data_IF_967976336367
#
_entry.id   IF_967976336367
#
_cell.length_a   1.000
_cell.length_b   1.000
_cell.length_c   1.000
_cell.angle_alpha   90.00
_cell.angle_beta   90.00
_cell.angle_gamma   90.00
#
_symmetry.space_group_name_H-M   'P 1'
#
loop_
_entity.id
_entity.type
_entity.pdbx_description
1 polymer ?
#
# COMPACT_ATOMS: atom_id res chain seq x y z
N UNK A 1 14.22 9.29 20.57
CA UNK A 1 13.83 8.58 18.74
C UNK A 1 12.64 7.47 19.76
N UNK A 2 11.42 7.37 18.77
CA UNK A 2 10.48 6.27 19.44
C UNK A 2 10.61 4.91 19.04
N UNK A 3 10.52 4.12 19.99
CA UNK A 3 11.04 2.53 20.11
C UNK A 3 10.41 2.13 19.12
N UNK A 4 10.68 1.03 18.36
CA UNK A 4 10.70 0.56 16.64
C UNK A 4 9.99 -1.17 16.65
N UNK A 5 8.88 -1.43 17.42
CA UNK A 5 8.65 -2.64 17.32
C UNK A 5 9.16 -3.49 16.55
N UNK A 6 9.76 -4.68 16.50
CA UNK A 6 9.84 -5.97 15.70
C UNK A 6 8.42 -7.05 15.65
N UNK A 7 8.65 -7.32 17.12
CA UNK A 7 6.89 -7.90 17.54
C UNK A 7 6.52 -6.30 18.43
N UNK A 8 5.49 -6.57 18.17
CA UNK A 8 4.50 -5.42 19.23
C UNK A 8 4.02 -6.16 20.33
N UNK A 9 4.23 -5.65 21.53
CA UNK A 9 3.63 -6.43 22.74
C UNK A 9 1.89 -6.67 22.99
N UNK A 10 1.56 -7.56 23.34
CA UNK A 10 0.02 -7.62 23.62
C UNK A 10 -0.71 -6.51 24.30
N UNK A 11 0.28 -5.89 25.05
CA UNK A 11 -0.71 -4.55 25.70
C UNK A 11 -0.69 -3.82 25.17
N UNK A 12 0.34 -3.17 24.06
CA UNK A 12 0.18 -2.19 23.12
C UNK A 12 -0.99 -2.55 21.92
N UNK A 13 -2.04 -1.43 21.80
CA UNK A 13 -3.24 -1.29 21.26
C UNK A 13 -2.49 -0.91 19.87
N UNK A 14 -3.31 -1.56 18.66
CA UNK A 14 -3.33 -1.30 17.21
C UNK A 14 -3.30 0.24 17.45
N UNK A 15 -4.29 0.75 17.55
CA UNK A 15 -4.42 2.58 17.82
C UNK A 15 -3.58 3.38 18.50
N UNK A 16 -2.50 2.78 19.24
CA UNK A 16 -1.29 3.37 19.64
C UNK A 16 -0.28 3.78 18.61
N UNK A 17 -0.44 2.27 17.51
CA UNK A 17 0.55 2.39 16.73
C UNK A 17 0.48 3.63 15.58
N UNK A 18 1.96 3.84 15.17
CA UNK A 18 2.06 4.81 13.67
C UNK A 18 3.25 4.16 13.11
N UNK A 19 3.23 5.03 11.22
CA UNK A 19 4.41 4.56 10.60
C UNK A 19 5.90 4.53 11.17
N UNK A 20 6.21 5.65 12.23
CA UNK A 20 7.03 6.03 13.07
C UNK A 20 7.63 4.59 13.91
N UNK A 21 6.79 3.98 14.95
CA UNK A 21 6.64 2.80 15.94
C UNK A 21 7.21 1.61 15.20
N UNK A 22 6.73 1.19 14.06
CA UNK A 22 6.73 0.13 13.54
C UNK A 22 7.52 0.20 12.11
N UNK A 23 7.54 -1.28 11.62
CA UNK A 23 8.33 -1.44 10.34
C UNK A 23 8.02 -2.23 9.32
N UNK A 24 8.13 -2.65 7.35
CA UNK A 24 7.88 -3.89 7.20
C UNK A 24 7.93 -5.16 7.40
N UNK A 25 8.65 -5.42 9.12
CA UNK A 25 8.68 -6.60 9.51
C UNK A 25 8.04 -7.18 10.59
N UNK A 26 6.95 -5.65 11.22
CA UNK A 26 6.28 -5.93 12.22
C UNK A 26 5.47 -6.71 12.18
N UNK A 27 4.83 -7.47 13.63
CA UNK A 27 3.63 -8.73 13.74
C UNK A 27 3.26 -7.89 15.27
N UNK A 28 1.91 -8.22 14.76
CA UNK A 28 0.78 -8.12 16.29
C UNK A 28 -0.06 -9.51 15.77
N UNK A 29 0.58 -10.79 16.20
CA UNK A 29 -0.53 -12.25 15.42
C UNK A 29 -1.55 -12.11 16.46
N UNK A 30 -1.85 -11.74 17.57
CA UNK A 30 -2.90 -11.66 18.69
C UNK A 30 -4.33 -10.90 17.93
N UNK A 31 -3.63 -9.83 17.50
CA UNK A 31 -5.11 -8.89 16.96
C UNK A 31 -5.30 -9.31 15.56
N UNK A 32 -4.99 -10.79 15.08
CA UNK A 32 -4.73 -10.93 13.56
C UNK A 32 -3.87 -9.78 12.42
N UNK A 33 -2.73 -9.56 13.05
CA UNK A 33 -1.86 -8.56 12.46
C UNK A 33 -0.71 -9.06 12.08
N UNK A 34 -0.52 -9.45 10.66
CA UNK A 34 0.76 -10.32 10.46
C UNK A 34 1.88 -9.89 9.59
N UNK A 35 2.93 -10.61 9.14
CA UNK A 35 4.05 -9.85 8.53
C UNK A 35 4.48 -11.27 7.62
N UNK A 36 4.02 -11.48 5.88
CA UNK A 36 4.22 -12.40 5.35
C UNK A 36 5.94 -12.14 4.59
N UNK A 37 6.72 -11.89 5.01
CA UNK A 37 8.00 -11.14 4.06
C UNK A 37 8.82 -12.21 4.10
N UNK A 38 8.40 -12.87 3.00
CA UNK A 38 9.01 -14.39 2.99
C UNK A 38 10.78 -14.20 3.33
N UNK A 39 11.29 -15.02 3.98
CA UNK A 39 12.78 -15.16 3.94
C UNK A 39 13.21 -16.58 4.36
N UNK A 40 14.15 -17.63 4.27
CA UNK A 40 14.12 -18.60 4.46
C UNK A 40 14.48 -18.85 5.76
N UNK A 41 14.56 -18.06 6.35
CA UNK A 41 14.66 -18.43 7.86
C UNK A 41 13.21 -18.62 8.64
N UNK A 42 12.49 -18.36 7.83
CA UNK A 42 10.86 -18.24 8.22
C UNK A 42 10.43 -19.50 7.48
N UNK A 43 10.80 -19.77 6.06
CA UNK A 43 10.64 -21.21 5.40
C UNK A 43 11.07 -22.47 6.21
N UNK A 44 12.56 -22.04 6.92
CA UNK A 44 12.89 -23.44 7.92
C UNK A 44 12.58 -23.55 9.05
N UNK A 45 11.94 -22.30 9.73
CA UNK A 45 10.96 -22.54 10.63
C UNK A 45 9.68 -23.23 10.67
N UNK A 46 8.76 -22.97 9.86
CA UNK A 46 7.68 -23.35 9.26
C UNK A 46 7.26 -24.68 8.25
N UNK A 47 8.23 -24.73 7.55
CA UNK A 47 8.17 -25.73 6.28
C UNK A 47 7.36 -25.53 5.42
N UNK A 48 7.05 -23.98 5.20
CA UNK A 48 6.24 -23.38 4.19
C UNK A 48 7.03 -21.67 4.05
N UNK A 49 6.72 -21.21 2.72
CA UNK A 49 7.30 -20.38 2.23
C UNK A 49 5.60 -18.73 2.32
N UNK A 50 5.66 -17.81 2.57
CA UNK A 50 4.59 -17.01 2.03
C UNK A 50 3.77 -16.98 3.69
N UNK A 51 3.77 -17.81 4.96
CA UNK A 51 3.53 -17.67 6.17
C UNK A 51 3.96 -16.69 6.81
N UNK A 52 3.32 -16.06 7.84
CA UNK A 52 3.83 -15.16 8.59
C UNK A 52 4.96 -15.43 9.60
N UNK A 53 5.66 -14.93 9.59
CA UNK A 53 7.16 -14.92 9.85
C UNK A 53 7.07 -14.88 11.67
N UNK A 54 6.20 -14.61 12.23
CA UNK A 54 6.25 -14.78 13.64
C UNK A 54 5.53 -16.51 14.45
N UNK A 55 4.30 -16.32 13.98
CA UNK A 55 3.35 -17.23 14.27
C UNK A 55 2.90 -18.86 13.02
N UNK A 56 3.42 -18.27 12.01
CA UNK A 56 3.62 -19.49 10.69
C UNK A 56 2.01 -19.52 10.18
N UNK A 57 1.41 -18.69 10.38
CA UNK A 57 -0.18 -18.71 10.01
C UNK A 57 -0.18 -18.04 8.20
N UNK A 58 -0.64 -19.00 7.95
CA UNK A 58 -1.44 -18.57 5.97
C UNK A 58 -2.82 -18.22 5.46
N UNK A 59 -2.52 -16.65 5.82
CA UNK A 59 -3.65 -16.47 5.06
C UNK A 59 -3.59 -15.82 3.70
N UNK A 60 -2.33 -15.42 3.03
CA UNK A 60 -2.53 -15.33 1.64
C UNK A 60 -2.28 -16.29 1.01
N UNK A 61 -3.14 -16.08 -0.10
CA UNK A 61 -3.22 -17.10 -1.43
C UNK A 61 -2.25 -16.58 -2.29
N UNK A 62 -0.86 -16.42 -2.27
CA UNK A 62 0.41 -16.59 -2.89
C UNK A 62 0.30 -16.47 -4.26
N UNK A 63 -0.33 -17.41 -4.51
CA UNK A 63 -0.47 -17.87 -6.12
C UNK A 63 -1.22 -17.17 -6.92
N UNK A 64 -2.60 -17.04 -5.95
CA UNK A 64 -3.28 -15.78 -6.74
C UNK A 64 -2.79 -14.54 -7.12
N UNK A 65 -2.54 -14.10 -5.57
CA UNK A 65 -2.00 -13.06 -5.77
C UNK A 65 -0.61 -12.48 -6.15
N UNK A 66 -0.03 -13.20 -6.54
CA UNK A 66 1.36 -12.94 -7.54
C UNK A 66 0.99 -13.09 -9.33
N UNK A 67 -0.40 -13.52 -9.70
CA UNK A 67 -0.54 -13.42 -10.63
C UNK A 67 -0.65 -12.00 -11.25
N UNK A 68 -1.04 -11.07 -10.68
CA UNK A 68 -1.52 -9.55 -10.87
C UNK A 68 -1.82 -9.46 -11.50
N UNK A 69 -3.46 -10.17 -11.60
CA UNK A 69 -5.01 -10.01 -12.54
C UNK A 69 -5.24 -8.92 -12.15
N UNK A 70 -5.69 -8.02 -13.03
CA UNK A 70 -6.32 -6.71 -12.95
C UNK A 70 -7.57 -7.03 -11.93
N UNK A 71 -8.85 -8.01 -12.54
CA UNK A 71 -9.71 -8.45 -12.19
C UNK A 71 -9.83 -8.66 -10.50
N UNK A 72 -8.57 -9.28 -10.20
CA UNK A 72 -8.21 -9.78 -8.69
C UNK A 72 -7.57 -9.01 -8.13
N UNK A 73 -7.64 -7.35 -8.73
CA UNK A 73 -7.07 -5.73 -7.91
C UNK A 73 -7.60 -5.74 -6.35
N UNK A 74 -9.30 -6.40 -6.25
CA UNK A 74 -10.16 -5.68 -5.09
C UNK A 74 -9.56 -7.04 -3.87
N UNK A 75 -9.05 -8.28 -4.35
CA UNK A 75 -8.80 -9.38 -3.82
C UNK A 75 -7.44 -9.29 -2.90
N UNK A 76 -6.35 -9.01 -3.75
CA UNK A 76 -5.02 -8.53 -3.24
C UNK A 76 -5.37 -7.33 -2.79
N UNK A 77 -6.20 -6.53 -2.63
CA UNK A 77 -5.69 -5.57 -1.82
C UNK A 77 -6.55 -5.60 -0.62
N UNK A 78 -7.74 -6.49 -0.22
CA UNK A 78 -7.85 -6.98 1.55
C UNK A 78 -7.19 -7.94 1.85
N UNK A 79 -6.38 -8.78 0.78
CA UNK A 79 -5.01 -9.39 1.25
C UNK A 79 -3.88 -8.84 2.46
N UNK A 80 -3.80 -7.97 1.64
CA UNK A 80 -2.87 -7.11 1.98
C UNK A 80 -3.22 -6.09 3.72
N UNK A 81 -4.59 -5.87 4.29
CA UNK A 81 -5.12 -5.22 4.97
C UNK A 81 -4.84 -6.64 6.28
N UNK A 82 -4.02 -7.58 5.90
CA UNK A 82 -3.45 -8.76 7.21
C UNK A 82 -2.45 -8.41 7.19
N UNK A 83 -1.41 -7.72 6.72
CA UNK A 83 -0.36 -7.21 7.55
C UNK A 83 -0.32 -5.45 7.92
N UNK A 84 0.26 -5.98 9.46
CA UNK A 84 0.68 -4.74 10.74
C UNK A 84 0.90 -3.46 9.98
N UNK A 85 1.77 -3.55 8.89
CA UNK A 85 2.22 -2.17 8.66
C UNK A 85 1.10 -2.21 7.82
N UNK A 86 0.44 -2.51 7.02
CA UNK A 86 -0.26 -2.07 5.90
C UNK A 86 -1.89 -1.34 6.86
N UNK A 87 -2.14 -2.00 7.80
CA UNK A 87 -3.21 -1.82 7.96
C UNK A 87 -3.04 -0.34 9.38
N UNK A 88 -1.85 -0.36 9.92
CA UNK A 88 -0.97 0.90 9.94
C UNK A 88 -1.47 2.04 8.84
N UNK A 89 -0.76 1.53 7.87
CA UNK A 89 -1.15 3.25 6.78
C UNK A 89 -2.30 3.02 6.21
N UNK A 90 -2.89 1.96 6.44
CA UNK A 90 -4.60 1.62 6.44
C UNK A 90 -5.85 2.83 7.46
N UNK A 91 -5.32 2.95 8.48
CA UNK A 91 -5.33 4.02 9.76
C UNK A 91 -5.14 5.26 10.04
N UNK A 92 -3.88 5.49 9.46
CA UNK A 92 -3.42 6.74 9.54
C UNK A 92 -4.08 8.01 8.97
N UNK A 93 -4.50 8.70 9.67
CA UNK A 93 -5.15 9.76 9.30
C UNK A 93 -4.30 10.62 8.24
N UNK A 94 -5.48 11.14 7.33
CA UNK A 94 -4.84 11.77 5.88
C UNK A 94 -5.35 13.16 6.03
N UNK A 95 -4.26 13.97 5.83
CA UNK A 95 -4.30 15.60 6.01
C UNK A 95 -5.35 15.87 5.13
N UNK A 96 -6.09 16.80 5.61
CA UNK A 96 -7.13 17.79 5.18
C UNK A 96 -6.97 18.09 4.08
N UNK A 97 -5.41 18.56 3.33
CA UNK A 97 -5.36 19.42 1.89
C UNK A 97 -5.41 18.34 1.03
N UNK A 98 -4.64 16.62 1.48
CA UNK A 98 -5.07 15.36 0.42
C UNK A 98 -6.24 15.53 -0.11
N UNK A 99 -7.39 15.12 1.44
CA UNK A 99 -9.01 15.57 0.61
C UNK A 99 -9.37 16.00 -0.03
N UNK A 100 -9.10 17.51 0.21
CA UNK A 100 -9.67 18.26 -0.23
C UNK A 100 -8.91 18.26 -1.87
N UNK A 101 -7.70 18.31 -2.25
CA UNK A 101 -7.18 18.05 -3.42
C UNK A 101 -7.77 16.97 -4.32
N UNK A 102 -7.99 15.74 -3.64
CA UNK A 102 -8.81 14.72 -4.07
C UNK A 102 -10.44 14.42 -4.72
N UNK A 103 -10.74 16.41 -3.73
CA UNK A 103 -12.26 15.41 -3.57
C UNK A 103 -12.29 17.05 -5.28
N UNK A 104 -11.39 18.10 -5.72
CA UNK A 104 -11.59 18.64 -6.59
C UNK A 104 -11.27 18.27 -7.67
N UNK A 105 -11.02 17.12 -8.23
CA UNK A 105 -11.06 16.34 -9.37
C UNK A 105 -11.77 15.06 -9.57
N UNK A 106 -12.18 14.91 -10.87
CA UNK A 106 -13.10 13.93 -11.12
C UNK A 106 -12.52 12.32 -10.91
N UNK A 107 -12.85 11.21 -10.62
CA UNK A 107 -12.65 10.29 -10.76
C UNK A 107 -11.52 10.10 -11.90
N UNK A 108 -11.71 10.26 -13.16
CA UNK A 108 -10.79 10.03 -14.22
C UNK A 108 -9.42 11.16 -14.40
N UNK A 109 -9.54 12.09 -13.74
CA UNK A 109 -8.57 13.06 -13.27
C UNK A 109 -7.83 12.58 -12.33
N UNK A 110 -8.35 12.04 -11.06
CA UNK A 110 -7.58 11.36 -10.05
C UNK A 110 -7.11 10.23 -10.71
N UNK A 111 -7.49 9.02 -11.25
CA UNK A 111 -6.51 8.10 -12.01
C UNK A 111 -5.45 8.49 -12.93
N UNK A 112 -5.60 9.87 -13.72
CA UNK A 112 -4.71 10.00 -14.58
C UNK A 112 -3.63 10.48 -13.36
N UNK A 113 -3.74 11.54 -12.93
CA UNK A 113 -2.88 11.56 -11.96
C UNK A 113 -2.15 10.91 -11.14
N UNK A 114 -2.83 9.77 -10.49
CA UNK A 114 -2.27 8.32 -9.73
C UNK A 114 -1.17 7.76 -10.24
N UNK A 115 -1.17 7.62 -11.78
CA UNK A 115 -0.82 6.75 -13.31
C UNK A 115 0.37 7.42 -12.68
N UNK A 116 0.59 8.91 -13.04
CA UNK A 116 1.59 9.74 -13.41
C UNK A 116 2.51 9.86 -11.97
N UNK A 117 2.15 10.07 -10.91
CA UNK A 117 2.79 10.24 -9.65
C UNK A 117 3.59 8.84 -9.18
N UNK A 118 2.76 7.54 -9.77
CA UNK A 118 3.43 5.93 -9.52
C UNK A 118 4.35 6.11 -10.68
N UNK A 119 3.98 6.09 -12.07
CA UNK A 119 5.55 6.17 -12.62
C UNK A 119 6.28 6.57 -12.61
N UNK A 120 6.15 7.87 -11.80
CA UNK A 120 7.24 9.20 -11.07
C UNK A 120 8.27 8.53 -10.17
N UNK A 121 8.02 7.55 -9.41
CA UNK A 121 8.17 7.09 -8.32
C UNK A 121 8.33 6.01 -8.29
N UNK A 122 7.80 5.33 -8.97
CA UNK A 122 8.20 3.32 -8.81
C UNK A 122 8.60 2.80 -9.99
N UNK A 123 8.50 3.53 -11.53
CA UNK A 123 8.12 2.96 -12.91
C UNK A 123 9.70 2.79 -13.57
N UNK A 124 10.67 3.61 -12.85
CA UNK A 124 12.20 3.07 -13.18
C UNK A 124 12.87 2.38 -12.11
N UNK A 125 13.58 1.00 -12.65
CA UNK A 125 14.01 0.49 -11.51
C UNK A 125 15.28 1.02 -10.79
N UNK A 126 16.07 2.22 -11.90
CA UNK A 126 16.96 3.40 -11.12
C UNK A 126 16.93 4.29 -10.48
N UNK A 127 15.59 4.29 -10.24
CA UNK A 127 15.53 5.60 -9.03
C UNK A 127 16.54 5.39 -8.07
N UNK A 128 17.04 6.65 -7.47
CA UNK A 128 17.92 7.01 -6.71
C UNK A 128 17.36 7.44 -5.46
N UNK A 129 15.88 7.53 -5.16
CA UNK A 129 15.22 7.65 -3.76
C UNK A 129 14.36 6.38 -3.73
N UNK A 130 14.15 5.50 -4.44
CA UNK A 130 13.90 4.15 -4.30
C UNK A 130 13.81 4.08 -2.60
N UNK A 131 12.44 3.43 -2.15
CA UNK A 131 12.95 2.44 -0.74
C UNK A 131 12.94 3.71 0.48
N UNK A 132 13.47 5.00 -0.31
CA UNK A 132 13.24 5.96 0.92
C UNK A 132 11.47 6.39 0.92
N UNK A 133 11.15 6.63 2.39
CA UNK A 133 9.89 6.66 2.72
C UNK A 133 9.19 8.20 2.40
N UNK A 134 8.53 7.82 1.41
CA UNK A 134 7.64 9.28 1.06
C UNK A 134 7.07 9.89 2.38
N UNK A 135 7.62 11.16 3.15
CA UNK A 135 6.89 11.79 3.62
C UNK A 135 5.65 11.44 3.18
N UNK A 136 4.74 11.70 4.42
CA UNK A 136 3.44 11.52 3.92
C UNK A 136 3.12 12.86 4.01
N UNK A 137 3.99 14.11 4.62
CA UNK A 137 2.94 15.38 4.30
C UNK A 137 3.35 15.50 3.12
N UNK A 138 2.28 16.46 2.61
CA UNK A 138 2.34 17.08 1.31
C UNK A 138 0.85 16.48 0.50
N UNK A 139 -0.24 16.85 0.72
CA UNK A 139 -1.24 17.44 -0.44
C UNK A 139 -1.94 15.92 -0.99
N UNK A 140 -1.25 14.99 -1.49
CA UNK A 140 -1.25 14.46 -2.39
C UNK A 140 -2.07 12.45 -1.85
N UNK A 141 -3.06 12.34 -2.10
CA UNK A 141 -3.68 10.82 -1.56
C UNK A 141 -3.22 9.83 -1.84
N UNK A 142 -2.50 9.89 -3.32
CA UNK A 142 -1.55 8.87 -4.26
C UNK A 142 -0.49 8.41 -2.70
N UNK A 143 0.35 9.06 -2.20
CA UNK A 143 1.34 8.72 -1.34
C UNK A 143 0.73 8.06 -0.01
N UNK A 144 -0.71 7.99 0.80
CA UNK A 144 -0.96 7.30 1.49
C UNK A 144 -1.60 5.58 0.67
N UNK A 145 -1.97 6.04 -0.91
CA UNK A 145 -2.52 4.89 -1.30
C UNK A 145 -1.23 3.65 -1.36
N UNK A 146 -0.17 4.21 -2.18
CA UNK A 146 1.42 3.63 -2.10
C UNK A 146 1.85 2.65 -1.07
N UNK A 147 1.99 3.60 0.32
CA UNK A 147 2.25 2.97 1.17
C UNK A 147 1.35 1.25 1.98
N UNK A 148 0.23 1.81 1.67
CA UNK A 148 -0.95 0.77 2.05
C UNK A 148 -0.76 -0.02 1.22
N UNK A 149 -1.07 -0.01 -0.20
CA UNK A 149 -0.81 -1.18 -0.99
C UNK A 149 0.20 -1.78 -1.75
N UNK A 150 1.02 -1.32 -0.98
CA UNK A 150 2.56 -1.99 -1.51
C UNK A 150 3.51 -1.34 -2.49
N UNK A 151 2.54 -0.07 -3.17
CA UNK A 151 3.51 0.49 -4.31
C UNK A 151 4.25 1.16 -3.89
N UNK A 152 4.76 1.90 -2.71
CA UNK A 152 5.55 2.77 -2.55
C UNK A 152 7.48 2.49 -3.00
N UNK A 153 7.54 1.29 -3.34
CA UNK A 153 8.98 1.38 -3.44
C UNK A 153 9.18 -0.35 -4.23
N UNK A 154 10.17 -0.36 -5.01
CA UNK A 154 10.83 -1.90 -5.56
C UNK A 154 10.48 -3.20 -4.68
N UNK A 155 10.85 -2.71 -3.79
CA UNK A 155 10.65 -3.95 -2.71
C UNK A 155 9.56 -4.97 -2.41
N UNK A 156 9.13 -3.62 -1.99
CA UNK A 156 7.53 -4.08 -1.66
C UNK A 156 6.63 -4.04 -2.89
N UNK A 157 6.77 -3.60 -4.16
CA UNK A 157 6.39 -4.08 -5.08
C UNK A 157 6.97 -5.90 -5.61
N UNK A 158 8.45 -6.59 -5.15
CA UNK A 158 8.78 -7.53 -5.59
C UNK A 158 8.20 -8.36 -4.54
N UNK A 159 7.93 -7.74 -3.39
CA UNK A 159 7.50 -8.71 -2.19
C UNK A 159 5.65 -9.24 -2.50
N UNK A 160 4.96 -8.40 -2.24
CA UNK A 160 3.28 -8.29 -2.87
C UNK A 160 2.96 -8.59 -4.27
N UNK A 161 3.54 -8.20 -5.05
CA UNK A 161 2.94 -8.04 -6.45
C UNK A 161 3.99 -8.94 -7.69
N UNK A 162 5.49 -9.67 -7.32
CA UNK A 162 5.87 -10.29 -7.75
C UNK A 162 6.47 -9.91 -8.60
N UNK A 163 6.65 -8.29 -8.65
CA UNK A 163 7.18 -7.37 -9.82
C UNK A 163 8.92 -7.09 -9.62
N UNK A 164 9.55 -7.66 -10.11
CA UNK A 164 11.25 -7.71 -10.12
C UNK A 164 11.68 -6.34 -9.86
N UNK A 165 12.29 -6.09 -8.97
CA UNK A 165 13.05 -4.72 -8.30
C UNK A 165 13.35 -3.77 -9.61
N UNK A 166 14.67 -4.69 -10.17
CA UNK A 166 15.19 -4.08 -11.16
C UNK A 166 15.13 -3.99 -12.45
N UNK A 167 13.70 -4.35 -12.81
CA UNK A 167 13.32 -4.23 -14.50
C UNK A 167 12.51 -2.75 -14.10
N UNK A 168 12.25 -2.41 -15.05
CA UNK A 168 11.21 -1.20 -15.37
C UNK A 168 9.85 -1.82 -15.27
N UNK A 169 8.71 -0.68 -14.68
CA UNK A 169 7.42 -1.33 -15.18
C UNK A 169 7.35 -1.28 -16.61
N UNK A 170 6.39 -2.39 -16.65
CA UNK A 170 5.58 -1.91 -18.10
C UNK A 170 3.75 -1.46 -18.07
N UNK A 171 3.22 -0.67 -18.89
CA UNK A 171 2.08 -0.26 -18.97
C UNK A 171 1.20 -0.98 -17.70
N UNK A 172 1.11 -2.15 -18.38
CA UNK A 172 0.25 -3.23 -17.48
C UNK A 172 0.34 -3.44 -16.25
N UNK A 173 1.56 -3.46 -15.50
CA UNK A 173 1.94 -3.17 -13.99
C UNK A 173 1.47 -2.06 -13.53
N UNK A 174 2.11 -1.14 -14.34
CA UNK A 174 1.37 0.53 -14.13
C UNK A 174 0.08 0.68 -14.13
N UNK A 175 -0.68 0.13 -14.57
CA UNK A 175 -1.77 0.14 -14.59
C UNK A 175 -2.71 -0.66 -13.39
N UNK A 176 -2.42 -2.09 -12.93
CA UNK A 176 -2.45 -2.64 -11.68
C UNK A 176 -2.09 -1.58 -10.65
N UNK A 177 -0.77 -0.93 -10.32
CA UNK A 177 -1.04 -0.22 -9.38
C UNK A 177 -1.97 0.46 -9.53
N UNK A 178 -1.44 1.42 -10.60
CA UNK A 178 -2.92 2.51 -10.33
C UNK A 178 -4.54 2.18 -9.85
N UNK A 179 -4.80 0.88 -10.16
CA UNK A 179 -5.89 0.18 -9.30
C UNK A 179 -6.00 -0.08 -8.59
N UNK A 180 -5.17 -0.56 -7.42
CA UNK A 180 -5.20 -0.85 -6.01
C UNK A 180 -4.56 0.80 -5.65
N UNK A 181 -4.18 1.64 -6.48
CA UNK A 181 -4.25 3.22 -5.10
C UNK A 181 -5.56 3.84 -5.62
N UNK A 182 -6.70 3.46 -6.79
CA UNK A 182 -7.91 4.07 -7.08
C UNK A 182 -8.74 3.06 -6.26
N UNK A 183 -8.68 2.24 -5.71
CA UNK A 183 -9.33 1.37 -4.47
C UNK A 183 -9.00 2.28 -3.05
N UNK A 184 -7.42 2.06 -2.96
CA UNK A 184 -7.64 3.01 -1.53
C UNK A 184 -8.23 4.42 -1.65
N UNK A 185 -8.00 4.98 -2.40
CA UNK A 185 -8.51 6.39 -2.29
C UNK A 185 -9.88 6.60 -2.50
N UNK A 186 -10.91 5.70 -3.41
CA UNK A 186 -12.68 5.42 -3.78
C UNK A 186 -12.61 4.83 -2.25
N UNK A 187 -12.23 4.31 -1.20
CA UNK A 187 -12.69 3.65 0.24
C UNK A 187 -11.97 5.17 1.04
N UNK A 188 -10.95 5.60 1.12
CA UNK A 188 -10.93 6.77 2.19
C UNK A 188 -11.09 8.14 1.82
N UNK A 189 -11.67 8.10 0.88
CA UNK A 189 -12.26 9.01 0.18
C UNK A 189 -13.58 9.27 -0.11
N UNK A 190 -14.36 8.83 0.45
CA UNK A 190 -16.02 8.46 -0.25
C UNK A 190 -16.54 10.31 -0.95
N UNK A 191 -17.22 9.77 -2.06
CA UNK A 191 -17.54 10.93 -2.69
C UNK A 191 -16.97 11.40 -3.53
N UNK A 192 -16.10 11.25 -4.26
CA UNK A 192 -15.24 11.26 -5.64
C UNK A 192 -16.17 11.10 -6.83
N UNK A 193 -16.61 12.42 -7.20
CA UNK A 193 -17.53 12.70 -8.19
C UNK A 193 -17.21 12.06 -9.72
N UNK A 194 -18.33 11.50 -10.17
CA UNK A 194 -17.69 11.22 -11.89
C UNK A 194 -18.30 12.12 -12.42
N UNK A 195 -18.89 13.51 -11.86
CA UNK A 195 -18.95 14.03 -13.12
C UNK A 195 -18.57 15.80 -12.56
N UNK A 196 -17.58 16.25 -13.20
CA UNK A 196 -17.15 18.07 -12.44
C UNK A 196 -18.90 18.91 -12.54
N UNK A 197 -18.99 19.12 -11.32
CA UNK A 197 -20.30 20.07 -11.11
C UNK A 197 -20.37 21.45 -12.49
N UNK A 198 -21.00 20.79 -13.70
CA UNK A 198 -21.32 22.00 -14.44
C UNK A 198 -21.64 23.93 -13.76
N UNK A 199 -21.45 23.92 -12.40
CA UNK A 199 -21.53 25.65 -12.03
C UNK A 199 -20.44 25.93 -12.35
N UNK A 200 -19.99 27.20 -12.89
CA UNK A 200 -20.07 28.85 -12.65
C UNK A 200 -19.56 29.11 -14.19
N UNK A 201 -20.02 29.57 -15.41
CA UNK A 201 -19.41 30.34 -16.14
C UNK A 201 -20.48 31.11 -17.13
N UNK A 202 -21.78 31.71 -16.48
CA UNK A 202 -22.51 32.11 -17.68
C UNK A 202 -22.77 33.43 -16.37
N UNK A 203 -22.44 35.06 -16.74
CA UNK A 203 -23.54 36.10 -16.58
C UNK A 203 -22.05 36.94 -17.23
#
# INVERSE_FOLDING_TARGET
MAKKFKRVPPDIPVSDLSPLNISCGSTKCDDGLHCFKTSERTAKKFGSHGVCKECGTSLIDWKRVHLNDINDAKFIFESMKNELIRHIYWHTPIEQDAITNALKSTRNELRTHAKRILKSKIGSSKNAWDGRQTPMTGNEIVHYAQHATATCCRKCLEYWHNIKKDEDLTDEQLEFCTELAMLYIEERVPNIDDKRSEENGKS
#
